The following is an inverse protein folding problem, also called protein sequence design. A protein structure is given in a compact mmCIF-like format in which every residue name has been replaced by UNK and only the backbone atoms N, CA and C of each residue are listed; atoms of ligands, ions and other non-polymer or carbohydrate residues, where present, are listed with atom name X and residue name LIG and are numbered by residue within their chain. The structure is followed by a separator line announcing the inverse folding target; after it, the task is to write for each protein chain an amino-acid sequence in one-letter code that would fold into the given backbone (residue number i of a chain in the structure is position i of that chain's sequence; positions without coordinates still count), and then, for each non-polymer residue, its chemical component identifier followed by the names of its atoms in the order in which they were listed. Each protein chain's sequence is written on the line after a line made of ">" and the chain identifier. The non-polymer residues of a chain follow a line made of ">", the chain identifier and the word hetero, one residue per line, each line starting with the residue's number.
data_IF_958112824177
#
_entry.id   IF_958112824177
#
_cell.length_a   1.000
_cell.length_b   1.000
_cell.length_c   1.000
_cell.angle_alpha   90.00
_cell.angle_beta   90.00
_cell.angle_gamma   90.00
#
_symmetry.space_group_name_H-M   'P 1'
#
loop_
_entity.id
_entity.type
_entity.pdbx_description
1 polymer ?
#
# COMPACT_ATOMS: atom_id res chain seq x y z
N UNK A 1 4.60 -25.15 29.77
CA UNK A 1 3.70 -23.63 29.74
C UNK A 1 2.27 -23.59 28.55
N UNK A 2 1.50 -23.20 28.93
CA UNK A 2 0.54 -23.20 27.64
C UNK A 2 0.73 -22.38 26.52
N UNK A 3 0.90 -22.32 24.91
CA UNK A 3 0.53 -21.32 24.14
C UNK A 3 -0.36 -20.48 24.47
N UNK A 4 -0.17 -19.34 24.82
CA UNK A 4 -1.32 -18.45 25.18
C UNK A 4 -1.65 -17.92 23.44
N UNK A 5 -2.64 -18.56 23.08
CA UNK A 5 -3.85 -18.53 21.99
C UNK A 5 -4.33 -17.21 22.24
N UNK A 6 -3.46 -16.06 21.82
CA UNK A 6 -4.36 -14.51 21.56
C UNK A 6 -5.83 -14.92 21.40
N UNK A 7 -6.84 -14.35 22.22
CA UNK A 7 -8.34 -14.22 21.87
C UNK A 7 -8.49 -12.89 20.49
N UNK A 8 -9.28 -14.14 19.43
CA UNK A 8 -9.62 -13.24 18.78
C UNK A 8 -10.45 -12.16 18.94
N UNK A 9 -9.31 -11.33 17.97
CA UNK A 9 -9.43 -9.43 18.04
C UNK A 9 -10.21 -9.70 16.72
N UNK A 10 -11.47 -9.02 16.17
CA UNK A 10 -12.32 -8.62 15.41
C UNK A 10 -11.53 -6.89 14.53
N UNK A 11 -10.67 -6.81 16.02
CA UNK A 11 -10.36 -5.56 15.53
C UNK A 11 -9.01 -5.60 14.58
N UNK A 12 -8.12 -7.09 14.82
CA UNK A 12 -7.01 -6.95 13.78
C UNK A 12 -7.07 -7.37 12.74
N UNK A 13 -8.76 -8.00 12.25
CA UNK A 13 -8.82 -8.60 10.61
C UNK A 13 -9.03 -6.90 10.25
N UNK A 14 -8.69 -6.03 9.96
CA UNK A 14 -8.71 -4.58 9.50
C UNK A 14 -7.67 -3.66 9.55
N UNK A 15 -6.38 -4.20 9.47
CA UNK A 15 -5.15 -3.72 9.14
C UNK A 15 -5.78 -2.80 7.64
N UNK A 16 -6.32 -1.91 7.42
CA UNK A 16 -5.79 -1.50 6.01
C UNK A 16 -4.47 -1.11 6.15
N UNK A 17 -3.75 -1.48 5.14
CA UNK A 17 -2.43 -1.54 4.80
C UNK A 17 -2.29 0.14 3.88
N UNK A 18 -1.57 1.18 4.19
CA UNK A 18 -1.59 2.53 3.53
C UNK A 18 -0.19 2.28 2.14
N UNK A 19 -0.14 2.72 1.29
CA UNK A 19 1.03 2.85 0.66
C UNK A 19 2.14 3.19 1.41
N UNK A 20 1.91 4.01 2.14
CA UNK A 20 3.03 4.38 3.39
C UNK A 20 3.61 3.19 4.58
N UNK A 21 2.69 2.16 4.69
CA UNK A 21 3.39 0.95 5.14
C UNK A 21 3.94 0.17 4.17
N UNK A 22 3.93 -0.26 3.13
CA UNK A 22 4.20 -0.94 2.17
C UNK A 22 5.33 -0.48 1.63
N UNK A 23 5.83 1.03 1.12
CA UNK A 23 6.68 1.39 0.11
C UNK A 23 8.30 1.17 0.28
N UNK A 24 8.58 1.66 2.29
CA UNK A 24 9.49 0.98 2.14
C UNK A 24 10.15 -0.33 2.04
N UNK A 25 9.74 -1.46 1.66
CA UNK A 25 10.38 -2.54 1.27
C UNK A 25 10.73 -2.44 -0.12
N UNK A 26 10.20 -1.29 -0.81
CA UNK A 26 10.03 -0.96 -2.87
C UNK A 26 11.12 0.62 -2.63
N UNK A 27 11.97 0.27 -2.29
CA UNK A 27 13.18 1.76 -2.56
C UNK A 27 13.40 2.21 -3.57
N UNK A 28 12.88 1.64 -4.80
CA UNK A 28 12.82 1.91 -6.08
C UNK A 28 11.65 3.15 -6.27
N UNK A 29 10.41 2.96 -5.76
CA UNK A 29 9.50 3.79 -6.06
C UNK A 29 9.79 5.12 -5.69
N UNK A 30 10.66 5.50 -4.99
CA UNK A 30 11.27 6.52 -4.18
C UNK A 30 11.60 7.32 -5.47
N UNK A 31 12.26 6.90 -6.63
CA UNK A 31 13.55 7.29 -7.56
C UNK A 31 12.48 7.69 -8.98
N UNK A 32 10.83 7.05 -8.83
CA UNK A 32 10.45 7.31 -9.72
C UNK A 32 9.50 8.75 -9.91
N UNK A 33 9.10 8.73 -11.44
CA UNK A 33 8.21 10.34 -11.22
C UNK A 33 6.58 9.57 -11.58
N UNK A 34 6.09 10.03 -10.58
CA UNK A 34 4.47 9.56 -10.73
C UNK A 34 3.69 10.28 -11.85
N UNK A 35 4.25 11.30 -12.04
CA UNK A 35 3.22 12.20 -13.28
C UNK A 35 3.41 10.90 -14.65
N UNK A 36 4.28 10.37 -14.96
CA UNK A 36 4.89 9.34 -15.94
C UNK A 36 4.64 8.10 -15.74
N UNK A 37 4.58 7.89 -14.47
CA UNK A 37 4.66 6.27 -14.03
C UNK A 37 3.60 5.85 -13.67
N UNK A 38 2.55 5.38 -13.54
CA UNK A 38 1.64 4.66 -12.50
C UNK A 38 1.94 4.02 -11.46
N UNK A 39 1.67 4.52 -9.93
CA UNK A 39 1.57 4.13 -8.97
C UNK A 39 1.12 2.80 -8.56
N UNK A 40 0.09 2.66 -9.14
CA UNK A 40 -1.02 1.26 -9.36
C UNK A 40 -0.63 0.40 -9.70
N UNK A 41 -0.15 0.79 -11.22
CA UNK A 41 0.80 -0.60 -12.06
C UNK A 41 1.65 -1.33 -11.44
N UNK A 42 2.99 -0.12 -10.72
CA UNK A 42 4.19 -0.97 -9.98
C UNK A 42 3.89 -1.53 -8.70
N UNK A 43 2.49 -1.06 -8.42
CA UNK A 43 2.38 -1.76 -7.18
C UNK A 43 1.80 -3.03 -7.51
N UNK A 44 0.97 -3.19 -8.43
CA UNK A 44 0.55 -4.40 -9.29
C UNK A 44 1.39 -5.88 -9.23
N UNK A 45 2.55 -5.24 -9.64
CA UNK A 45 3.54 -6.03 -10.00
C UNK A 45 4.42 -6.67 -9.14
N UNK A 46 3.89 -5.98 -7.83
CA UNK A 46 4.75 -6.72 -6.14
C UNK A 46 3.37 -6.57 -5.51
N UNK A 47 2.55 -7.11 -6.32
CA UNK A 47 1.24 -8.07 -5.49
C UNK A 47 0.50 -7.22 -4.60
N UNK A 48 0.42 -5.87 -4.65
CA UNK A 48 -0.60 -5.04 -4.34
C UNK A 48 -1.40 -3.31 -4.99
N UNK A 49 -2.31 -3.46 -4.56
CA UNK A 49 -3.37 -2.75 -5.67
C UNK A 49 -3.74 -1.56 -4.43
N UNK A 50 -4.07 -0.51 -4.92
CA UNK A 50 -4.62 0.64 -4.26
C UNK A 50 -6.12 0.43 -4.66
N UNK A 51 -6.73 0.68 -3.44
CA UNK A 51 -7.76 0.05 -3.02
C UNK A 51 -8.90 1.65 -2.79
N UNK A 52 -8.14 2.55 -2.48
CA UNK A 52 -8.60 3.74 -2.35
C UNK A 52 -9.49 4.50 -3.81
N UNK A 53 -10.67 5.09 -3.57
CA UNK A 53 -11.34 5.22 -4.66
C UNK A 53 -11.03 7.09 -5.17
N UNK A 54 -10.36 7.75 -4.35
CA UNK A 54 -9.90 9.03 -4.43
C UNK A 54 -8.87 8.98 -5.14
N UNK A 55 -8.22 7.56 -5.43
CA UNK A 55 -6.97 7.87 -6.26
C UNK A 55 -7.52 7.95 -7.96
N UNK A 56 -6.31 8.48 -8.39
CA UNK A 56 -6.10 8.64 -9.90
C UNK A 56 -4.57 8.40 -10.04
N UNK A 57 -4.08 7.73 -11.56
CA UNK A 57 -2.80 7.88 -11.48
C UNK A 57 -2.25 9.69 -11.95
N UNK A 58 -1.11 9.36 -11.81
CA UNK A 58 -0.81 10.83 -12.84
C UNK A 58 -0.88 12.23 -12.10
N UNK A 59 -1.64 12.05 -10.41
CA UNK A 59 -1.89 13.17 -10.01
C UNK A 59 -0.56 13.88 -9.36
N UNK A 60 -0.12 13.11 -8.74
CA UNK A 60 1.37 13.62 -8.21
C UNK A 60 2.82 13.11 -8.49
N UNK A 61 4.08 13.90 -8.38
CA UNK A 61 5.49 13.36 -9.00
C UNK A 61 5.70 12.32 -8.08
N UNK A 62 5.90 12.94 -6.54
CA UNK A 62 6.23 12.57 -5.47
C UNK A 62 5.27 11.00 -5.13
N UNK A 63 6.39 10.09 -4.30
CA UNK A 63 5.35 8.71 -4.08
C UNK A 63 4.73 9.34 -2.63
N UNK A 64 5.81 10.38 -1.70
CA UNK A 64 4.82 11.00 -0.23
C UNK A 64 3.00 11.39 -0.49
N UNK A 65 3.04 11.61 -1.97
CA UNK A 65 1.57 12.43 -1.97
C UNK A 65 0.94 11.22 -2.24
N UNK A 66 1.12 9.79 -2.04
CA UNK A 66 0.21 8.67 -2.08
C UNK A 66 0.19 8.38 -0.80
N UNK A 67 0.91 8.78 -0.03
CA UNK A 67 1.30 7.39 0.99
C UNK A 67 -0.30 7.56 1.95
N UNK A 68 -1.19 8.10 2.16
CA UNK A 68 -2.46 8.46 3.07
C UNK A 68 -3.50 6.91 2.02
N UNK A 69 -3.10 6.49 0.99
CA UNK A 69 -4.11 5.57 -0.06
C UNK A 69 -4.32 4.51 0.69
N UNK A 70 -5.31 4.08 0.79
CA UNK A 70 -5.36 2.71 0.89
C UNK A 70 -4.78 1.70 -0.18
N UNK A 71 -4.27 0.16 0.51
CA UNK A 71 -3.71 -0.64 -0.16
C UNK A 71 -4.18 -2.08 -0.12
N UNK A 72 -4.28 -3.01 -1.13
CA UNK A 72 -4.81 -4.13 -0.54
C UNK A 72 -3.32 -5.13 -1.25
N UNK A 73 -3.05 -6.68 -0.77
CA UNK A 73 -2.18 -7.35 -0.93
C UNK A 73 -2.86 -8.64 -2.25
N UNK A 74 -2.74 -8.78 -3.18
CA UNK A 74 -3.14 -9.75 -4.10
C UNK A 74 -2.64 -11.00 -4.47
N UNK A 75 -3.42 -12.30 -3.57
CA UNK A 75 -2.99 -13.51 -3.83
C UNK A 75 -3.35 -14.29 -4.95
#
# INVERSE_FOLDING_TARGET
>A
MKKGSKPFNPNDFFTTQTVKDIVPNFEELYTLNFKEISLNEELTKRNYEIISKEYKDFMSASLADYYEFEVDEIV
#
